data_IF_538875530048
#
_entry.id   IF_538875530048
#
_cell.length_a   1.000
_cell.length_b   1.000
_cell.length_c   1.000
_cell.angle_alpha   90.00
_cell.angle_beta   90.00
_cell.angle_gamma   90.00
#
_symmetry.space_group_name_H-M   'P 1'
#
loop_
_entity.id
_entity.type
_entity.pdbx_description
1 polymer ?
#
# COMPACT_ATOMS: atom_id res chain seq x y z
N UNK A 1 -2.63 -26.18 -13.13
CA UNK A 1 -2.56 -25.57 -13.76
C UNK A 1 -2.74 -24.23 -13.32
N UNK A 2 -1.80 -23.22 -14.01
CA UNK A 2 -1.74 -21.76 -13.71
C UNK A 2 -3.11 -20.62 -14.09
N UNK A 3 -3.54 -20.17 -13.65
CA UNK A 3 -4.39 -19.19 -14.40
C UNK A 3 -3.97 -18.03 -14.91
N UNK A 4 -4.18 -17.40 -15.42
CA UNK A 4 -4.07 -16.12 -16.89
C UNK A 4 -4.54 -15.00 -15.72
N UNK A 5 -3.89 -14.15 -15.86
CA UNK A 5 -4.32 -12.52 -15.19
C UNK A 5 -5.30 -12.37 -16.30
N UNK A 6 -6.23 -11.33 -15.24
CA UNK A 6 -7.88 -11.01 -15.99
C UNK A 6 -7.26 -9.90 -17.04
N UNK A 7 -7.67 -9.61 -17.92
CA UNK A 7 -7.43 -8.41 -18.81
C UNK A 7 -8.19 -7.32 -18.36
N UNK A 8 -7.24 -6.61 -17.65
CA UNK A 8 -7.49 -5.56 -17.09
C UNK A 8 -7.04 -3.79 -17.28
N UNK A 9 -7.25 -2.89 -17.47
CA UNK A 9 -6.63 -1.68 -18.04
C UNK A 9 -4.86 -1.49 -17.24
N UNK A 10 -4.20 -1.50 -18.27
CA UNK A 10 -3.24 -1.54 -17.89
C UNK A 10 -2.38 -0.76 -16.81
N UNK A 11 -3.52 0.36 -16.85
CA UNK A 11 -3.00 1.56 -15.93
C UNK A 11 -3.55 1.34 -14.75
N UNK A 12 -4.92 0.22 -14.49
CA UNK A 12 -5.42 -0.12 -12.96
C UNK A 12 -4.69 -0.09 -11.63
N UNK A 13 -3.65 -1.02 -12.27
CA UNK A 13 -2.73 -1.71 -11.18
C UNK A 13 -1.75 -0.17 -10.64
N UNK A 14 -1.65 -0.07 -11.21
CA UNK A 14 -0.57 1.27 -11.26
C UNK A 14 -1.37 2.47 -10.30
N UNK A 15 -2.48 2.94 -10.92
CA UNK A 15 -2.90 4.00 -9.91
C UNK A 15 -3.58 3.36 -9.10
N UNK A 16 -4.30 1.89 -8.38
CA UNK A 16 -4.36 1.70 -7.66
C UNK A 16 -3.65 1.29 -6.09
N UNK A 17 -1.51 0.87 -6.50
CA UNK A 17 -0.25 0.89 -5.73
C UNK A 17 -0.49 2.38 -5.53
N UNK A 18 -0.43 3.17 -6.64
CA UNK A 18 0.01 4.45 -6.32
C UNK A 18 -1.60 5.06 -5.06
N UNK A 19 -2.10 4.97 -5.23
CA UNK A 19 -2.74 6.07 -4.40
C UNK A 19 -2.63 5.47 -2.72
N UNK A 20 -2.96 3.82 -3.03
CA UNK A 20 -2.96 2.96 -1.61
C UNK A 20 -1.38 4.00 -1.19
N UNK A 21 -0.27 3.53 -1.92
CA UNK A 21 1.32 4.28 -1.05
C UNK A 21 0.89 5.64 -0.48
N UNK A 22 0.23 6.40 -1.51
CA UNK A 22 0.17 7.78 -1.48
C UNK A 22 -0.44 8.08 -0.01
N UNK A 23 -1.68 7.33 0.22
CA UNK A 23 -2.36 7.31 1.68
C UNK A 23 -1.78 7.31 2.61
N UNK A 24 -0.92 6.15 2.38
CA UNK A 24 -0.77 5.47 4.06
C UNK A 24 1.17 6.08 3.75
N UNK A 25 1.13 7.30 3.03
CA UNK A 25 2.37 7.94 3.06
C UNK A 25 1.75 9.29 4.50
N UNK A 26 0.83 9.76 3.50
CA UNK A 26 -0.40 10.69 4.25
C UNK A 26 -0.28 10.88 5.66
N UNK A 27 -0.90 9.14 6.09
CA UNK A 27 -1.19 9.07 7.40
C UNK A 27 0.45 9.21 8.04
N UNK A 28 1.15 8.66 7.60
CA UNK A 28 2.32 8.60 8.41
C UNK A 28 3.44 10.21 8.29
N UNK A 29 2.85 11.26 7.61
CA UNK A 29 3.29 12.56 7.31
C UNK A 29 2.53 13.36 7.61
N UNK A 30 1.13 13.15 8.64
CA UNK A 30 0.13 13.99 8.73
C UNK A 30 0.36 15.27 10.02
N UNK A 31 1.12 14.55 10.62
CA UNK A 31 1.59 15.51 12.27
C UNK A 31 3.06 16.46 11.50
N UNK A 32 3.63 16.48 10.32
CA UNK A 32 4.75 16.99 9.78
C UNK A 32 4.26 18.71 9.15
N UNK A 33 4.47 19.86 10.32
CA UNK A 33 4.44 20.37 9.59
C UNK A 33 5.74 21.35 8.90
N UNK A 34 6.03 22.23 7.94
CA UNK A 34 6.78 22.73 7.20
C UNK A 34 6.59 24.42 6.92
N UNK A 35 8.33 24.55 7.71
CA UNK A 35 7.97 26.03 7.83
C UNK A 35 8.75 26.48 7.07
N UNK A 36 8.18 27.87 5.55
CA UNK A 36 9.55 28.15 4.74
C UNK A 36 9.04 29.55 4.48
N UNK A 37 10.06 30.44 4.29
CA UNK A 37 10.27 32.28 4.72
C UNK A 37 8.93 32.77 5.08
N UNK A 38 8.30 32.34 6.15
CA UNK A 38 6.81 32.74 6.80
C UNK A 38 5.94 31.79 6.40
N UNK A 39 5.66 31.08 6.15
CA UNK A 39 4.52 30.28 5.89
C UNK A 39 4.75 28.96 6.60
N UNK A 40 3.55 28.92 7.25
CA UNK A 40 3.53 27.76 8.09
C UNK A 40 2.40 26.79 7.21
N UNK A 41 2.60 24.99 7.22
CA UNK A 41 2.12 24.22 6.33
C UNK A 41 2.27 22.85 6.78
N UNK A 42 1.13 22.17 6.56
CA UNK A 42 0.79 20.59 6.78
C UNK A 42 1.45 19.86 5.47
N UNK A 43 2.20 19.34 5.67
CA UNK A 43 3.03 18.21 4.75
C UNK A 43 1.64 17.26 4.01
N UNK A 44 0.58 17.63 4.59
CA UNK A 44 -0.90 16.98 4.37
C UNK A 44 -1.40 17.77 2.51
N UNK A 45 -0.89 19.41 3.24
CA UNK A 45 -1.44 19.93 1.75
C UNK A 45 -0.74 20.24 0.68
N UNK A 46 0.44 19.60 0.73
CA UNK A 46 1.26 18.47 -0.32
C UNK A 46 0.76 17.45 -1.16
N UNK A 47 0.19 16.29 -0.36
CA UNK A 47 -0.18 15.15 -0.44
C UNK A 47 -1.39 15.02 -0.96
N UNK A 48 -2.32 15.72 -0.73
CA UNK A 48 -4.07 15.64 -0.63
C UNK A 48 -4.54 16.07 -2.58
N UNK A 49 -3.62 17.00 -2.91
CA UNK A 49 -3.30 17.69 -4.75
C UNK A 49 -3.05 15.87 -5.08
N UNK A 50 -2.13 15.33 -4.82
CA UNK A 50 -1.42 14.31 -5.35
C UNK A 50 -2.60 13.01 -5.21
N UNK A 51 -2.86 12.50 -4.19
CA UNK A 51 -4.04 11.72 -4.33
C UNK A 51 -5.13 12.19 -5.24
N UNK A 52 -6.01 13.24 -5.57
CA UNK A 52 -6.31 14.03 -5.99
C UNK A 52 -6.24 13.84 -7.86
N UNK A 53 -4.85 14.17 -7.77
CA UNK A 53 -4.41 14.10 -9.25
C UNK A 53 -4.56 12.31 -9.78
N UNK A 54 -4.42 11.86 -8.59
CA UNK A 54 -4.09 10.41 -8.96
C UNK A 54 -5.98 9.57 -9.04
N UNK A 55 -6.57 9.80 -8.14
CA UNK A 55 -7.99 9.81 -8.35
C UNK A 55 -8.92 10.77 -9.61
N UNK A 56 -8.24 11.71 -10.43
CA UNK A 56 -8.26 11.80 -11.58
C UNK A 56 -8.58 11.08 -12.60
N UNK A 57 -7.29 10.90 -12.69
CA UNK A 57 -6.71 9.49 -13.42
C UNK A 57 -7.58 8.29 -13.71
N UNK A 58 -8.02 7.73 -12.30
CA UNK A 58 -8.59 6.50 -11.75
C UNK A 58 -10.20 6.88 -12.71
N UNK A 59 -10.64 8.00 -12.86
CA UNK A 59 -11.83 8.39 -13.02
C UNK A 59 -11.83 8.87 -14.65
N UNK A 60 -10.61 8.59 -15.26
CA UNK A 60 -10.57 8.79 -16.98
C UNK A 60 -9.77 7.73 -17.42
N UNK A 61 -8.91 6.93 -16.80
CA UNK A 61 -8.18 5.86 -17.85
C UNK A 61 -9.18 5.00 -17.04
N UNK A 62 -9.66 4.33 -15.86
CA UNK A 62 -10.38 3.24 -15.65
C UNK A 62 -11.96 3.21 -16.57
N UNK A 63 -12.70 1.80 -15.93
CA UNK A 63 -14.22 1.29 -15.85
C UNK A 63 -14.76 1.84 -14.50
N UNK A 64 -16.27 2.04 -15.00
CA UNK A 64 -17.17 1.98 -13.44
C UNK A 64 -16.87 1.48 -12.68
N UNK A 65 -16.31 0.28 -12.90
CA UNK A 65 -16.79 -0.86 -12.13
C UNK A 65 -15.04 -1.22 -11.53
N UNK A 66 -13.91 -0.72 -12.07
CA UNK A 66 -12.64 -0.55 -11.60
C UNK A 66 -12.09 0.33 -10.71
N UNK A 67 -12.59 1.74 -11.48
CA UNK A 67 -12.98 2.87 -10.23
C UNK A 67 -13.45 2.31 -8.84
N UNK A 68 -14.62 1.80 -8.74
CA UNK A 68 -15.32 1.29 -7.25
C UNK A 68 -14.07 0.42 -6.42
N UNK A 69 -13.53 -0.64 -7.47
CA UNK A 69 -12.08 -1.63 -6.99
C UNK A 69 -11.43 -0.57 -6.94
N UNK A 70 -10.61 0.34 -7.43
CA UNK A 70 -9.68 1.13 -6.77
C UNK A 70 -9.98 1.57 -5.21
N UNK A 71 -11.31 1.88 -5.44
CA UNK A 71 -11.81 2.89 -4.03
C UNK A 71 -11.60 2.02 -3.32
N UNK A 72 -12.20 1.02 -3.38
CA UNK A 72 -12.58 -0.33 -2.16
C UNK A 72 -11.16 -0.52 -1.66
N UNK A 73 -10.29 -0.71 -2.59
CA UNK A 73 -8.63 -1.44 -2.49
C UNK A 73 -7.95 -0.52 -1.46
N UNK A 74 -7.94 1.47 -2.05
CA UNK A 74 -7.27 2.14 -1.19
C UNK A 74 -8.25 2.22 0.35
N UNK A 75 -9.53 2.38 0.20
CA UNK A 75 -10.52 2.54 1.58
C UNK A 75 -9.93 0.93 2.98
N UNK A 76 -9.52 -0.43 1.61
CA UNK A 76 -8.70 -1.37 2.34
C UNK A 76 -7.90 -1.30 2.99
N UNK A 77 -7.00 -0.96 2.25
CA UNK A 77 -5.07 -0.13 2.54
C UNK A 77 -5.12 0.95 3.77
N UNK A 78 -5.83 1.53 3.27
CA UNK A 78 -5.57 2.47 5.01
C UNK A 78 -6.41 1.77 6.03
N UNK A 79 -7.45 0.53 6.21
CA UNK A 79 -7.84 0.04 7.10
C UNK A 79 -7.01 -1.59 7.55
N UNK A 80 -6.23 -2.08 6.60
CA UNK A 80 -5.00 -2.70 6.96
C UNK A 80 -4.14 -1.96 7.88
N UNK A 81 -3.70 -0.90 6.79
CA UNK A 81 -2.87 -0.14 7.63
C UNK A 81 -2.73 0.17 9.40
N UNK A 82 -3.94 1.01 9.58
CA UNK A 82 -4.27 1.38 10.94
C UNK A 82 -4.72 -0.12 11.52
N UNK A 83 -5.49 -1.12 11.71
CA UNK A 83 -5.26 -2.13 12.37
C UNK A 83 -3.83 -2.67 12.35
N UNK A 84 -2.97 -2.51 11.38
CA UNK A 84 -1.50 -3.14 11.38
C UNK A 84 -0.77 -2.22 12.32
N UNK A 85 -0.56 -1.05 12.33
CA UNK A 85 0.28 -0.02 12.99
C UNK A 85 -0.58 -0.02 15.00
N UNK A 86 -1.68 -0.04 14.37
CA UNK A 86 -2.83 -0.14 15.94
C UNK A 86 -2.04 -1.69 17.01
N UNK A 87 -1.95 -2.76 16.13
CA UNK A 87 -1.55 -3.62 16.57
C UNK A 87 0.29 -4.05 17.11
N UNK A 88 1.05 -3.56 16.23
CA UNK A 88 2.53 -3.13 16.52
C UNK A 88 2.56 -2.05 17.55
N UNK A 89 1.48 -1.19 18.03
CA UNK A 89 1.51 0.03 18.85
C UNK A 89 1.65 -0.37 20.24
N UNK A 90 0.63 -1.53 20.38
CA UNK A 90 0.03 -1.73 21.80
C UNK A 90 1.29 -2.97 22.26
N UNK A 91 1.89 -3.48 21.44
CA UNK A 91 3.05 -4.53 21.47
C UNK A 91 3.73 -3.87 22.69
N UNK A 92 4.61 -4.28 23.77
CA UNK A 92 5.10 -3.65 24.54
C UNK A 92 6.75 -3.53 24.07
N UNK A 93 6.94 -2.17 23.88
CA UNK A 93 8.12 -1.31 23.29
C UNK A 93 9.18 -1.99 24.56
N UNK A 94 10.49 -2.09 23.91
CA UNK A 94 11.65 -2.24 24.68
C UNK A 94 11.94 -1.03 25.23
N UNK A 95 13.06 -1.68 27.01
CA UNK A 95 12.65 -0.05 27.75
C UNK A 95 13.42 0.82 27.35
N UNK A 96 14.14 0.84 26.55
CA UNK A 96 15.04 1.77 26.16
C UNK A 96 14.02 3.42 25.57
N UNK A 97 13.19 2.84 24.93
CA UNK A 97 12.31 3.58 23.83
C UNK A 97 10.88 4.47 24.97
N UNK A 98 11.04 4.35 26.35
CA UNK A 98 9.62 4.53 27.02
C UNK A 98 10.06 6.03 27.29
N UNK A 99 11.34 6.51 27.61
CA UNK A 99 11.28 7.90 27.96
C UNK A 99 11.52 9.10 26.56
N UNK A 100 11.09 8.96 25.37
CA UNK A 100 11.22 9.33 24.35
C UNK A 100 9.66 10.27 23.57
N UNK A 101 9.82 12.10 24.55
CA UNK A 101 8.61 12.46 24.14
C UNK A 101 8.00 12.63 22.77
N UNK A 102 9.09 12.43 21.34
CA UNK A 102 8.23 12.37 20.39
C UNK A 102 7.90 11.11 20.10
N UNK A 103 8.35 9.70 20.67
CA UNK A 103 7.71 8.48 20.40
C UNK A 103 5.67 8.47 21.61
N UNK A 104 5.91 9.25 22.04
CA UNK A 104 4.59 9.11 23.15
C UNK A 104 3.60 10.05 22.11
N UNK A 105 3.87 11.75 21.84
CA UNK A 105 3.04 12.07 20.73
C UNK A 105 3.11 11.38 19.69
N UNK A 106 3.79 10.54 19.01
CA UNK A 106 3.54 10.17 17.54
C UNK A 106 2.51 8.92 17.74
N UNK A 107 2.56 8.08 19.04
CA UNK A 107 2.62 7.44 19.06
C UNK A 107 0.41 7.18 19.50
N UNK A 108 0.30 8.16 20.43
CA UNK A 108 -1.08 8.22 21.56
C UNK A 108 -2.00 8.43 20.47
N UNK A 109 -1.76 9.58 19.38
CA UNK A 109 -2.31 10.42 18.08
C UNK A 109 -2.88 9.35 16.68
N UNK A 110 -2.04 8.29 17.30
CA UNK A 110 -1.95 6.98 15.97
C UNK A 110 -3.42 6.81 15.92
N UNK A 111 -4.65 6.64 16.44
CA UNK A 111 -6.25 6.47 16.21
C UNK A 111 -6.37 7.32 15.88
N UNK A 112 -6.30 8.66 15.94
CA UNK A 112 -6.88 9.95 15.80
C UNK A 112 -6.32 9.98 14.03
N UNK A 113 -5.32 9.78 13.45
CA UNK A 113 -4.40 10.43 12.12
C UNK A 113 -5.58 9.26 11.13
N UNK A 114 -5.93 7.73 11.78
CA UNK A 114 -6.20 7.09 10.80
C UNK A 114 -7.76 7.66 10.71
N UNK A 115 -8.25 7.57 11.86
CA UNK A 115 -9.46 8.10 11.91
C UNK A 115 -10.13 9.32 10.84
N UNK A 116 -9.05 10.39 10.94
CA UNK A 116 -9.44 11.66 10.44
C UNK A 116 -8.70 10.98 8.48
N UNK A 117 -7.71 10.60 8.45
CA UNK A 117 -7.64 9.98 7.48
C UNK A 117 -8.45 9.15 6.17
N UNK A 118 -9.41 8.09 7.05
CA UNK A 118 -10.08 7.14 6.83
C UNK A 118 -11.25 7.50 6.37
N UNK A 119 -11.75 8.47 7.30
CA UNK A 119 -13.31 9.51 7.21
C UNK A 119 -13.52 10.47 5.97
N UNK A 120 -12.01 11.20 5.93
CA UNK A 120 -11.85 12.49 4.92
C UNK A 120 -11.81 11.46 3.05
N UNK A 121 -11.09 10.60 3.53
CA UNK A 121 -11.20 9.93 2.07
C UNK A 121 -12.94 9.76 2.16
N UNK A 122 -13.43 8.67 2.46
CA UNK A 122 -14.52 8.16 2.48
C UNK A 122 -15.57 9.11 2.10
N UNK A 123 -15.81 10.53 2.87
CA UNK A 123 -16.54 11.35 2.21
C UNK A 123 -16.04 12.44 1.09
N UNK A 124 -14.85 12.55 0.86
CA UNK A 124 -14.15 13.07 0.00
C UNK A 124 -14.11 12.25 -1.07
N UNK A 125 -14.27 11.20 -1.75
CA UNK A 125 -13.84 11.11 -2.71
C UNK A 125 -14.89 9.47 -2.97
N UNK A 126 -14.84 8.31 -2.21
CA UNK A 126 -15.50 7.15 -1.58
C UNK A 126 -16.96 7.24 -2.02
N UNK A 127 -17.94 8.12 -1.39
CA UNK A 127 -19.25 8.42 -1.19
C UNK A 127 -19.40 9.43 -2.38
N UNK A 128 -18.78 10.38 -2.88
CA UNK A 128 -20.00 11.22 -4.16
C UNK A 128 -19.48 10.09 -4.78
N UNK A 129 -18.67 9.56 -5.31
CA UNK A 129 -18.13 8.87 -6.48
C UNK A 129 -19.29 7.56 -6.65
N UNK A 130 -19.86 6.49 -5.50
CA UNK A 130 -21.11 5.93 -5.51
C UNK A 130 -22.34 7.06 -6.26
N UNK A 131 -22.55 8.04 -5.20
CA UNK A 131 -23.76 8.55 -5.42
C UNK A 131 -24.03 9.00 -6.92
N UNK A 132 -23.20 9.57 -7.68
CA UNK A 132 -22.98 10.04 -8.64
C UNK A 132 -22.92 8.94 -10.08
N UNK A 133 -22.37 7.66 -8.91
CA UNK A 133 -22.51 6.60 -10.19
C UNK A 133 -23.80 5.99 -10.17
N UNK A 134 -24.34 5.86 -9.27
CA UNK A 134 -25.79 5.68 -9.07
C UNK A 134 -27.00 6.09 -9.85
N UNK A 135 -26.82 7.23 -10.72
CA UNK A 135 -28.28 8.06 -10.68
C UNK A 135 -27.54 8.54 -12.29
N UNK A 136 -26.49 8.89 -12.91
CA UNK A 136 -25.92 8.93 -14.34
C UNK A 136 -24.47 8.37 -14.79
N UNK A 137 -24.48 7.33 -15.87
CA UNK A 137 -23.38 6.57 -16.66
C UNK A 137 -22.47 8.14 -17.29
N UNK A 138 -23.70 9.36 -17.76
CA UNK A 138 -22.91 10.31 -18.45
C UNK A 138 -22.51 11.13 -17.79
N UNK A 139 -22.64 11.15 -16.74
CA UNK A 139 -22.04 12.26 -15.95
C UNK A 139 -20.21 12.11 -16.01
N UNK A 140 -19.89 11.24 -15.28
CA UNK A 140 -18.38 10.49 -15.68
C UNK A 140 -18.09 10.65 -16.77
N UNK A 141 -18.61 10.61 -18.11
CA UNK A 141 -17.45 10.64 -19.27
C UNK A 141 -17.86 12.05 -19.55
N UNK A 142 -18.21 13.09 -19.07
CA UNK A 142 -17.93 13.94 -19.39
C UNK A 142 -16.29 15.09 -18.68
N UNK A 143 -15.53 15.18 -18.90
CA UNK A 143 -14.48 15.32 -18.66
C UNK A 143 -14.19 16.91 -17.60
N UNK A 144 -15.27 17.83 -18.21
CA UNK A 144 -15.50 18.74 -16.96
C UNK A 144 -15.79 18.48 -15.67
N UNK A 145 -17.32 17.75 -15.73
CA UNK A 145 -17.51 16.81 -14.29
C UNK A 145 -16.56 15.80 -13.46
N UNK A 146 -15.87 14.64 -14.16
CA UNK A 146 -14.87 14.69 -13.84
C UNK A 146 -13.49 15.17 -12.97
N UNK A 147 -13.22 16.12 -13.42
CA UNK A 147 -12.16 17.42 -12.71
C UNK A 147 -13.14 18.20 -11.32
N UNK A 148 -14.25 18.74 -11.60
CA UNK A 148 -15.11 19.40 -10.71
C UNK A 148 -15.06 18.16 -9.84
N UNK A 149 -15.43 17.29 -9.65
CA UNK A 149 -15.65 15.83 -8.67
C UNK A 149 -14.71 15.75 -8.08
N UNK A 150 -13.23 15.37 -8.87
CA UNK A 150 -12.01 15.78 -8.56
C UNK A 150 -11.66 16.34 -7.74
N UNK A 151 -11.79 17.83 -7.92
CA UNK A 151 -11.33 19.06 -7.14
C UNK A 151 -11.77 19.51 -6.03
N UNK A 152 -13.29 19.57 -6.00
CA UNK A 152 -13.94 19.34 -4.75
C UNK A 152 -13.95 18.48 -3.52
N UNK A 153 -13.73 17.40 -4.51
CA UNK A 153 -13.24 16.19 -3.64
C UNK A 153 -11.72 16.34 -2.69
N UNK A 154 -11.01 16.94 -3.68
CA UNK A 154 -9.86 17.20 -2.77
C UNK A 154 -9.62 18.10 -2.20
N UNK A 155 -10.25 19.29 -2.34
CA UNK A 155 -10.57 20.32 -1.15
C UNK A 155 -11.44 19.83 0.08
N UNK A 156 -12.24 18.98 -0.18
CA UNK A 156 -12.88 18.53 1.04
C UNK A 156 -12.23 17.25 1.67
N UNK A 157 -10.86 16.87 0.75
CA UNK A 157 -10.54 15.94 1.79
C UNK A 157 -9.22 16.20 2.52
N UNK A 158 -8.79 17.19 1.94
CA UNK A 158 -8.04 17.82 3.13
C UNK A 158 -8.40 19.09 4.57
N UNK A 159 -9.55 19.19 3.93
CA UNK A 159 -10.43 20.25 5.08
C UNK A 159 -10.51 19.30 5.80
N UNK A 160 -11.97 18.08 6.08
CA UNK A 160 -11.78 17.02 6.50
C UNK A 160 -10.89 16.54 7.45
N UNK A 161 -9.92 16.26 6.72
CA UNK A 161 -8.52 15.24 7.01
C UNK A 161 -7.81 16.25 8.08
N UNK A 162 -7.89 17.40 8.07
CA UNK A 162 -6.86 18.73 8.92
C UNK A 162 -7.85 19.00 9.79
N UNK A 163 -9.17 18.75 9.72
CA UNK A 163 -9.78 19.35 10.45
C UNK A 163 -9.85 17.96 12.31
N UNK A 164 -10.03 17.10 11.55
CA UNK A 164 -10.05 15.76 12.57
C UNK A 164 -8.62 15.79 12.96
N UNK A 165 -7.44 15.92 12.46
CA UNK A 165 -6.34 16.13 12.78
C UNK A 165 -5.60 17.24 13.75
N UNK A 166 -6.40 18.03 13.62
CA UNK A 166 -6.03 19.36 14.54
C UNK A 166 -6.58 19.79 15.22
N UNK A 167 -8.05 19.29 15.64
CA UNK A 167 -8.82 19.93 16.23
C UNK A 167 -8.80 20.09 17.41
N UNK A 168 -8.15 19.01 18.05
CA UNK A 168 -8.10 18.51 19.82
C UNK A 168 -6.65 17.96 20.20
N UNK A 169 -5.64 18.81 20.59
CA UNK A 169 -5.55 19.76 21.37
C UNK A 169 -5.53 20.64 20.25
N UNK A 170 -6.15 21.74 20.36
CA UNK A 170 -5.42 23.01 19.64
C UNK A 170 -3.95 23.23 19.58
N UNK A 171 -3.38 23.01 18.47
CA UNK A 171 -2.13 23.49 18.08
C UNK A 171 -2.04 25.18 18.44
N UNK A 172 -1.19 26.02 18.93
CA UNK A 172 -1.22 27.56 18.53
C UNK A 172 -0.56 27.76 17.16
N UNK A 173 -1.77 28.62 16.98
CA UNK A 173 -2.11 29.07 15.39
C UNK A 173 -2.44 28.49 14.56
N UNK A 174 -3.42 27.50 14.99
CA UNK A 174 -4.20 26.23 14.16
C UNK A 174 -4.91 27.39 13.08
N UNK A 175 -5.48 28.31 12.96
CA UNK A 175 -5.94 29.10 12.22
C UNK A 175 -4.79 29.76 10.89
N UNK A 176 -4.05 29.85 11.48
CA UNK A 176 -3.06 30.42 10.18
C UNK A 176 -2.27 29.34 9.31
N UNK A 177 -1.80 27.98 10.50
CA UNK A 177 -1.56 26.92 9.67
C UNK A 177 -2.52 26.26 8.71
N UNK A 178 -4.02 26.58 8.87
CA UNK A 178 -5.12 25.85 8.46
C UNK A 178 -5.07 26.80 6.90
N UNK A 179 -4.91 28.17 6.95
CA UNK A 179 -5.21 29.21 5.85
C UNK A 179 -3.93 28.87 4.85
N UNK A 180 -2.55 28.81 5.66
CA UNK A 180 -1.80 28.91 4.78
C UNK A 180 -1.87 27.26 3.91
N UNK A 181 -1.77 26.47 4.78
CA UNK A 181 -2.24 24.85 4.32
C UNK A 181 -3.47 24.82 2.95
N UNK A 182 -4.12 25.59 3.03
CA UNK A 182 -5.69 25.48 2.31
C UNK A 182 -5.47 25.90 1.41
N UNK A 183 -4.44 27.49 1.49
CA UNK A 183 -3.82 28.07 -0.05
C UNK A 183 -2.91 27.34 -0.76
N UNK A 184 -1.90 26.62 -0.34
CA UNK A 184 -0.95 25.93 -0.87
C UNK A 184 -1.93 24.68 -1.59
N UNK A 185 -3.05 24.27 -0.97
CA UNK A 185 -3.69 22.76 -1.18
C UNK A 185 -4.50 23.19 -2.52
N UNK A 186 -5.28 24.63 -2.52
CA UNK A 186 -6.15 24.74 -3.72
C UNK A 186 -5.49 25.56 -4.94
N UNK A 187 -4.36 26.05 -4.56
CA UNK A 187 -3.12 26.49 -5.16
C UNK A 187 -2.94 25.04 -6.49
N UNK A 188 -2.14 23.95 -5.46
CA UNK A 188 -2.22 23.10 -6.51
C UNK A 188 -3.48 22.21 -6.95
N UNK A 189 -4.21 21.90 -6.08
CA UNK A 189 -5.29 21.49 -6.60
C UNK A 189 -5.75 22.28 -8.18
N UNK A 190 -5.90 23.68 -8.39
CA UNK A 190 -6.19 24.32 -9.28
C UNK A 190 -5.28 24.14 -10.34
N UNK A 191 -4.00 24.16 -10.33
CA UNK A 191 -3.48 24.14 -11.29
C UNK A 191 -3.25 22.40 -11.73
N UNK A 192 -3.60 21.42 -11.31
CA UNK A 192 -4.02 19.88 -11.73
C UNK A 192 -5.36 20.29 -12.58
N UNK A 193 -6.60 20.66 -11.90
CA UNK A 193 -7.82 20.76 -12.82
C UNK A 193 -7.40 21.59 -14.17
N UNK A 194 -6.79 22.52 -13.97
CA UNK A 194 -6.10 23.48 -15.14
C UNK A 194 -5.28 22.97 -16.76
N UNK A 195 -4.57 22.53 -15.64
CA UNK A 195 -3.35 21.42 -16.75
C UNK A 195 -4.02 20.47 -17.32
N UNK A 196 -5.09 19.68 -16.47
CA UNK A 196 -5.80 18.63 -16.88
C UNK A 196 -6.65 18.79 -18.02
N UNK A 197 -7.53 19.92 -18.04
CA UNK A 197 -8.25 20.83 -18.53
C UNK A 197 -8.00 21.01 -19.89
N UNK A 198 -6.49 21.63 -19.91
CA UNK A 198 -5.93 22.48 -21.19
C UNK A 198 -5.42 20.98 -21.64
N UNK A 199 -5.06 19.83 -21.07
CA UNK A 199 -4.39 18.73 -21.73
C UNK A 199 -5.49 18.22 -22.38
N UNK A 200 -7.04 17.87 -22.03
CA UNK A 200 -7.85 17.27 -22.43
C UNK A 200 -8.35 18.60 -23.94
N UNK A 201 -8.43 19.43 -24.03
CA UNK A 201 -8.47 20.52 -25.33
C UNK A 201 -8.09 20.34 -26.13
N UNK A 202 -6.30 20.22 -25.73
CA UNK A 202 -4.85 20.35 -26.51
C UNK A 202 -5.27 18.79 -27.26
N UNK A 203 -6.04 17.50 -26.70
CA UNK A 203 -5.76 15.90 -27.67
C UNK A 203 -6.95 15.71 -28.04
N UNK A 204 -7.86 16.86 -28.39
CA UNK A 204 -8.95 16.75 -29.06
C UNK A 204 -10.31 15.03 -29.27
N UNK A 205 -9.81 14.37 -28.24
CA UNK A 205 -10.33 13.55 -28.07
C UNK A 205 -10.91 13.09 -26.50
N UNK A 206 -12.40 13.07 -26.71
CA UNK A 206 -13.34 12.45 -25.71
C UNK A 206 -12.94 11.28 -25.70
N UNK A 207 -12.33 10.16 -25.28
CA UNK A 207 -11.62 8.99 -24.89
C UNK A 207 -13.13 8.47 -25.42
N UNK A 208 -13.04 7.90 -26.07
CA UNK A 208 -14.48 7.04 -26.58
C UNK A 208 -14.24 5.75 -25.71
N UNK A 209 -15.37 5.62 -24.57
CA UNK A 209 -15.02 4.09 -23.96
C UNK A 209 -15.17 2.94 -25.11
N UNK A 210 -13.78 2.38 -25.25
CA UNK A 210 -14.22 1.09 -25.36
C UNK A 210 -15.29 0.43 -24.41
N UNK A 211 -16.05 -0.42 -25.93
CA UNK A 211 -17.36 -1.26 -25.27
C UNK A 211 -17.20 -2.29 -23.90
N UNK A 212 -18.10 -2.08 -23.18
CA UNK A 212 -17.52 -3.26 -22.18
C UNK A 212 -17.09 -4.51 -22.19
N UNK A 213 -16.18 -4.83 -21.73
CA UNK A 213 -15.69 -6.23 -21.56
C UNK A 213 -16.55 -6.93 -20.14
N UNK A 214 -17.49 -7.30 -19.62
CA UNK A 214 -17.79 -7.48 -17.99
C UNK A 214 -16.67 -8.40 -17.39
N UNK A 215 -15.95 -6.95 -16.76
CA UNK A 215 -14.94 -7.13 -15.95
C UNK A 215 -14.99 -8.19 -14.48
N UNK A 216 -14.45 -9.74 -14.44
CA UNK A 216 -15.16 -10.01 -13.36
C UNK A 216 -13.79 -10.01 -12.25
N UNK A 217 -13.89 -10.57 -11.14
CA UNK A 217 -13.69 -10.11 -9.72
C UNK A 217 -11.57 -10.13 -9.94
N UNK A 218 -11.31 -9.13 -9.43
CA UNK A 218 -9.81 -8.85 -9.87
C UNK A 218 -8.76 -9.47 -8.66
N UNK A 219 -8.89 -10.81 -8.10
CA UNK A 219 -8.37 -10.89 -7.08
C UNK A 219 -6.80 -11.11 -7.17
N UNK A 220 -6.32 -11.22 -7.61
CA UNK A 220 -4.96 -11.23 -8.26
C UNK A 220 -4.29 -9.32 -7.85
N UNK A 221 -4.95 -8.39 -8.07
CA UNK A 221 -5.15 -6.91 -7.95
C UNK A 221 -4.92 -6.88 -6.07
N UNK A 222 -6.25 -7.39 -5.78
CA UNK A 222 -6.69 -7.42 -4.41
C UNK A 222 -5.39 -8.34 -3.50
N UNK A 223 -4.68 -9.13 -3.86
CA UNK A 223 -3.79 -9.72 -3.10
C UNK A 223 -2.53 -8.89 -3.36
N UNK A 224 -1.88 -8.63 -4.78
CA UNK A 224 -0.85 -7.85 -4.68
C UNK A 224 -0.84 -6.40 -4.08
N UNK A 225 -2.08 -5.76 -3.80
CA UNK A 225 -2.31 -4.36 -3.03
C UNK A 225 -2.63 -4.65 -1.42
N UNK A 226 -2.84 -6.18 -0.83
CA UNK A 226 -2.51 -6.67 0.20
C UNK A 226 -1.02 -6.57 0.67
N UNK A 227 -0.47 -7.21 -0.23
CA UNK A 227 1.05 -7.03 -0.54
C UNK A 227 1.88 -5.81 0.13
N UNK A 228 1.36 -4.87 -0.99
CA UNK A 228 2.05 -3.79 -0.76
C UNK A 228 1.42 -2.82 0.41
N UNK A 229 0.11 -2.92 1.15
CA UNK A 229 -0.14 -2.58 2.39
C UNK A 229 0.42 -2.75 3.21
N UNK A 230 0.43 -4.46 3.57
CA UNK A 230 1.20 -4.83 4.44
C UNK A 230 3.18 -4.62 4.55
N UNK A 231 3.95 -4.43 3.56
CA UNK A 231 4.61 -3.93 3.32
C UNK A 231 5.17 -2.64 3.45
N UNK A 232 4.34 -1.71 3.05
CA UNK A 232 4.52 -0.34 3.46
C UNK A 232 4.05 -0.56 5.26
N UNK A 233 3.43 -0.76 5.51
CA UNK A 233 3.15 -1.02 7.38
C UNK A 233 4.64 -1.64 7.51
N UNK A 234 5.52 -2.69 6.95
CA UNK A 234 6.47 -2.90 7.73
C UNK A 234 7.54 -1.92 7.07
N UNK A 235 7.24 -1.26 6.39
CA UNK A 235 8.43 0.03 6.37
C UNK A 235 8.44 1.26 7.29
N UNK A 236 7.18 1.43 7.60
CA UNK A 236 6.44 2.50 8.63
C UNK A 236 6.96 2.08 10.10
N UNK A 237 6.47 1.01 10.12
CA UNK A 237 7.06 0.46 11.91
C UNK A 237 8.48 -0.26 11.61
N UNK A 238 9.50 -0.27 10.71
CA UNK A 238 10.99 -0.53 10.64
C UNK A 238 11.78 -0.25 11.87
N UNK A 239 11.78 0.41 12.19
CA UNK A 239 12.41 1.01 13.40
C UNK A 239 12.04 0.73 15.00
N UNK A 240 10.89 0.22 15.12
CA UNK A 240 9.75 -0.05 16.59
C UNK A 240 10.64 -1.33 16.79
N UNK A 241 11.11 -1.33 17.69
CA UNK A 241 11.86 -2.48 18.51
C UNK A 241 11.08 -3.42 19.38
N UNK A 242 10.51 -4.35 19.48
CA UNK A 242 9.74 -5.23 20.55
C UNK A 242 10.32 -5.77 21.46
N UNK A 243 9.83 -5.82 22.38
CA UNK A 243 10.96 -6.74 23.93
C UNK A 243 9.05 -8.64 24.08
N UNK A 244 9.38 -9.20 23.43
CA UNK A 244 8.89 -10.47 24.03
C UNK A 244 8.93 -10.91 25.42
N UNK A 245 8.82 -11.01 26.27
CA UNK A 245 9.51 -11.74 27.78
C UNK A 245 11.30 -10.68 28.23
N UNK A 246 11.07 -9.87 28.05
CA UNK A 246 12.13 -9.52 28.71
C UNK A 246 13.72 -9.80 27.49
N UNK A 247 13.77 -10.99 26.81
CA UNK A 247 15.13 -11.40 26.32
C UNK A 247 15.00 -11.63 24.93
N UNK A 248 13.86 -11.81 24.44
CA UNK A 248 13.27 -12.08 22.93
C UNK A 248 13.07 -10.36 21.91
N UNK A 249 14.03 -9.15 22.12
CA UNK A 249 13.91 -8.51 20.60
C UNK A 249 14.04 -8.80 19.32
N UNK A 250 12.84 -8.39 18.60
CA UNK A 250 12.36 -8.30 16.97
C UNK A 250 11.81 -7.23 17.03
N UNK A 251 12.27 -6.79 15.60
CA UNK A 251 11.70 -5.76 14.94
C UNK A 251 10.14 -5.96 14.61
N UNK A 252 9.57 -4.79 14.55
CA UNK A 252 8.49 -4.40 14.51
C UNK A 252 7.43 -5.21 12.85
N UNK A 253 8.25 -4.61 12.21
CA UNK A 253 8.70 -4.96 10.44
C UNK A 253 8.69 -6.39 10.55
N UNK A 254 9.45 -7.20 11.57
CA UNK A 254 9.40 -9.06 11.44
C UNK A 254 8.28 -9.70 11.46
N UNK A 255 7.23 -9.10 12.22
CA UNK A 255 6.06 -9.70 12.78
C UNK A 255 5.47 -9.64 12.03
N UNK A 256 4.60 -8.97 11.38
CA UNK A 256 3.86 -8.68 9.74
C UNK A 256 4.46 -9.05 8.79
N UNK A 257 5.85 -8.34 8.26
CA UNK A 257 6.35 -9.45 7.24
C UNK A 257 6.17 -11.08 6.49
N UNK A 258 5.85 -11.99 7.56
CA UNK A 258 5.31 -12.84 7.04
C UNK A 258 3.95 -13.15 6.51
N UNK A 259 3.19 -12.23 6.74
CA UNK A 259 1.90 -12.04 5.78
C UNK A 259 1.94 -11.28 4.35
N UNK A 260 3.09 -10.06 3.99
CA UNK A 260 3.39 -10.09 2.76
C UNK A 260 3.81 -11.21 2.24
N UNK A 261 4.56 -12.17 2.44
CA UNK A 261 5.34 -13.42 2.62
C UNK A 261 4.09 -14.30 1.67
N UNK A 262 3.24 -14.43 2.47
CA UNK A 262 2.28 -15.62 2.61
C UNK A 262 1.17 -14.83 1.03
N UNK A 263 0.92 -13.50 0.52
CA UNK A 263 0.03 -12.99 -0.29
C UNK A 263 1.34 -12.94 -1.54
N UNK A 264 1.76 -13.61 -1.20
CA UNK A 264 3.52 -13.48 -2.74
C UNK A 264 3.30 -15.12 -2.79
N UNK A 265 3.93 -16.20 -1.97
CA UNK A 265 2.87 -17.63 -1.99
C UNK A 265 1.76 -17.77 -2.53
N UNK A 266 0.88 -17.41 -2.22
CA UNK A 266 -0.66 -17.38 -2.68
C UNK A 266 -0.76 -17.08 -4.17
N UNK A 267 -0.12 -15.90 -5.20
CA UNK A 267 0.50 -15.60 -6.39
C UNK A 267 1.10 -16.27 -6.91
N UNK A 268 2.20 -17.03 -6.69
CA UNK A 268 2.79 -17.80 -7.27
C UNK A 268 2.56 -19.16 -7.07
N UNK A 269 1.57 -19.33 -6.52
CA UNK A 269 0.55 -20.85 -6.62
C UNK A 269 -0.55 -20.93 -7.59
N UNK A 270 -1.39 -19.50 -7.52
CA UNK A 270 -2.21 -19.93 -8.38
C UNK A 270 -1.91 -19.02 -9.89
N UNK A 271 -1.13 -18.08 -10.17
CA UNK A 271 -1.08 -17.63 -11.37
C UNK A 271 0.56 -17.62 -11.78
N UNK A 272 1.43 -18.64 -11.11
CA UNK A 272 2.71 -18.31 -11.07
C UNK A 272 4.24 -17.85 -11.05
N UNK A 273 5.41 -18.28 -11.93
CA UNK A 273 6.16 -17.67 -11.68
C UNK A 273 6.67 -16.35 -12.43
N UNK A 274 5.85 -16.05 -13.38
CA UNK A 274 5.41 -14.53 -14.53
C UNK A 274 4.76 -13.48 -13.17
N UNK A 275 4.14 -14.36 -12.53
CA UNK A 275 3.26 -13.09 -11.35
C UNK A 275 3.78 -12.65 -10.79
N UNK A 276 4.53 -14.02 -9.80
CA UNK A 276 5.85 -13.61 -8.52
C UNK A 276 6.74 -12.56 -9.53
N UNK A 277 6.82 -12.68 -10.52
CA UNK A 277 8.10 -11.69 -10.83
C UNK A 277 7.35 -10.16 -10.98
N UNK A 278 6.16 -10.02 -11.64
CA UNK A 278 5.23 -8.81 -11.48
C UNK A 278 4.81 -8.50 -10.34
N UNK A 279 4.89 -9.38 -9.07
CA UNK A 279 4.48 -8.87 -7.81
C UNK A 279 6.08 -8.01 -7.09
N UNK A 280 7.01 -8.55 -7.43
CA UNK A 280 8.16 -8.41 -6.53
C UNK A 280 8.96 -7.00 -7.52
N UNK A 281 8.50 -6.83 -8.71
CA UNK A 281 8.77 -5.20 -9.10
C UNK A 281 7.64 -4.45 -8.76
N UNK A 282 6.48 -4.56 -8.75
CA UNK A 282 5.61 -3.96 -7.97
C UNK A 282 5.88 -3.21 -6.62
N UNK A 283 6.09 -4.24 -5.37
CA UNK A 283 6.60 -4.21 -3.74
C UNK A 283 8.09 -3.30 -4.53
N UNK A 284 8.75 -4.07 -4.82
CA UNK A 284 9.91 -2.63 -5.23
C UNK A 284 10.03 -1.67 -5.75
N UNK A 285 9.20 -1.26 -6.56
CA UNK A 285 8.67 -0.01 -7.14
C UNK A 285 7.74 0.73 -5.66
N UNK A 286 6.96 0.02 -5.38
CA UNK A 286 6.15 0.58 -4.36
C UNK A 286 7.29 1.51 -2.98
N UNK A 287 8.11 0.34 -2.66
CA UNK A 287 9.21 0.76 -1.72
C UNK A 287 9.81 2.13 -2.24
N UNK A 288 10.54 1.53 -3.34
CA UNK A 288 11.30 2.93 -3.78
C UNK A 288 10.42 4.34 -3.63
N UNK A 289 9.60 4.48 -4.29
CA UNK A 289 8.47 5.61 -4.19
C UNK A 289 7.65 6.05 -3.19
N UNK A 290 7.66 4.82 -2.09
CA UNK A 290 7.46 5.14 -0.48
C UNK A 290 8.41 6.49 -0.02
N UNK A 291 9.97 5.34 -0.47
CA UNK A 291 10.83 5.90 0.27
C UNK A 291 11.51 7.05 -0.25
N UNK A 292 11.49 7.63 -1.21
CA UNK A 292 11.34 8.44 -2.12
C UNK A 292 10.58 9.90 -1.77
N UNK A 293 9.43 9.58 -1.41
CA UNK A 293 8.68 11.05 -0.76
C UNK A 293 8.91 11.02 0.70
N UNK A 294 9.12 9.75 1.40
CA UNK A 294 9.29 10.08 2.85
C UNK A 294 11.24 10.83 2.74
N UNK A 295 11.84 10.47 1.58
CA UNK A 295 13.27 11.51 1.77
C UNK A 295 13.32 12.88 1.57
N UNK A 296 12.17 13.26 0.52
CA UNK A 296 11.35 14.44 0.03
C UNK A 296 10.71 15.13 1.13
N UNK A 297 9.94 14.46 1.90
CA UNK A 297 9.12 15.27 3.44
C UNK A 297 10.24 15.53 4.49
N UNK A 298 11.22 14.45 4.86
CA UNK A 298 12.54 14.79 5.60
C UNK A 298 13.30 16.14 4.85
N UNK A 299 13.36 16.13 3.82
CA UNK A 299 14.22 17.72 3.24
C UNK A 299 13.56 18.77 3.72
N UNK A 300 12.10 18.55 3.92
CA UNK A 300 11.53 19.92 4.10
C UNK A 300 11.77 20.41 5.82
N UNK A 301 11.90 21.73 5.89
CA UNK A 301 12.97 22.58 7.03
C UNK A 301 11.14 22.20 8.05
N UNK A 302 11.75 21.11 8.99
CA UNK A 302 10.79 20.71 10.39
C UNK A 302 11.31 22.09 11.44
N UNK A 303 10.34 22.69 11.92
CA UNK A 303 10.69 23.74 13.44
C UNK A 303 11.70 22.90 14.25
N UNK A 304 12.25 23.81 15.17
CA UNK A 304 13.08 23.90 16.45
C UNK A 304 12.66 22.44 17.30
N UNK A 305 11.31 22.69 17.53
CA UNK A 305 10.47 21.87 18.38
C UNK A 305 10.11 20.47 18.42
N UNK A 306 10.39 20.30 17.00
CA UNK A 306 10.00 18.71 16.51
C UNK A 306 10.70 18.18 14.88
N UNK A 307 12.03 18.10 15.36
CA UNK A 307 13.05 17.70 14.41
C UNK A 307 13.49 16.57 14.47
N UNK A 308 12.79 15.51 13.86
CA UNK A 308 13.69 13.93 13.06
C UNK A 308 14.02 14.01 12.31
N UNK A 309 14.43 15.07 11.60
CA UNK A 309 15.52 15.09 10.10
C UNK A 309 16.86 14.70 10.94
N UNK A 310 17.37 14.35 11.54
CA UNK A 310 18.47 14.12 11.70
C UNK A 310 19.17 12.41 12.19
N UNK A 311 17.92 11.95 12.07
CA UNK A 311 17.72 10.54 12.68
C UNK A 311 17.57 9.81 11.34
N UNK A 312 16.42 10.52 10.16
CA UNK A 312 16.01 9.77 9.59
C UNK A 312 17.54 9.95 8.24
N UNK A 313 18.10 11.42 8.19
CA UNK A 313 19.37 11.33 7.19
C UNK A 313 20.42 10.40 7.33
N UNK A 314 20.35 9.85 8.47
CA UNK A 314 21.34 9.06 8.73
C UNK A 314 21.42 7.61 8.11
N UNK A 315 19.99 7.05 8.70
CA UNK A 315 19.73 5.85 8.00
C UNK A 315 18.81 5.76 7.43
N UNK A 316 18.32 6.10 6.42
CA UNK A 316 17.56 6.15 5.49
C UNK A 316 18.03 5.65 3.78
N UNK A 317 19.62 6.63 3.22
CA UNK A 317 20.18 6.22 2.94
C UNK A 317 20.98 4.51 3.11
N UNK A 318 21.36 4.15 3.94
CA UNK A 318 21.72 2.67 3.78
C UNK A 318 20.81 1.82 3.85
N UNK A 319 19.05 2.33 5.01
CA UNK A 319 18.08 0.85 4.53
C UNK A 319 17.68 1.02 3.18
N UNK A 320 17.41 1.86 2.15
CA UNK A 320 16.42 1.54 1.21
C UNK A 320 17.73 0.80 -0.06
N UNK A 321 18.64 0.62 0.17
CA UNK A 321 19.49 -0.29 -0.77
C UNK A 321 19.33 -1.97 0.09
N UNK A 322 19.44 -2.02 1.51
CA UNK A 322 19.50 -3.19 1.89
C UNK A 322 17.86 -3.55 2.02
N UNK A 323 16.95 -2.98 1.87
CA UNK A 323 15.67 -3.21 2.06
C UNK A 323 15.19 -3.60 0.68
N UNK A 324 15.55 -3.11 -0.36
CA UNK A 324 15.07 -3.65 -1.90
C UNK A 324 15.70 -4.63 -1.51
N UNK A 325 16.94 -4.96 -1.64
CA UNK A 325 17.99 -6.54 -2.05
C UNK A 325 16.81 -7.85 -1.11
N UNK A 326 17.03 -7.00 -0.18
CA UNK A 326 16.03 -8.11 0.99
C UNK A 326 14.87 -8.45 0.04
N UNK A 327 13.94 -7.47 -0.29
CA UNK A 327 12.45 -7.54 -1.19
C UNK A 327 13.25 -8.68 -2.19
N UNK A 328 13.82 -8.21 -3.24
CA UNK A 328 14.17 -9.10 -4.33
C UNK A 328 13.95 -10.37 -3.51
N UNK A 329 15.69 -10.60 -3.12
CA UNK A 329 15.75 -12.12 -3.23
C UNK A 329 14.55 -12.60 -2.36
N UNK A 330 14.02 -12.01 -1.34
CA UNK A 330 12.90 -13.14 -1.09
C UNK A 330 11.96 -13.02 -1.65
N UNK A 331 11.30 -12.65 -2.91
CA UNK A 331 10.13 -12.41 -3.39
C UNK A 331 10.77 -13.63 -5.13
N UNK A 332 11.59 -12.85 -5.45
CA UNK A 332 12.21 -13.70 -6.47
C UNK A 332 12.79 -15.34 -5.88
N UNK A 333 13.38 -15.60 -4.79
CA UNK A 333 13.81 -16.68 -4.19
C UNK A 333 12.39 -17.92 -3.74
N UNK A 334 11.28 -17.04 -3.04
CA UNK A 334 10.01 -17.68 -3.38
C UNK A 334 9.49 -18.36 -4.61
N UNK A 335 9.35 -17.29 -5.40
CA UNK A 335 8.77 -17.76 -6.72
C UNK A 335 9.47 -18.79 -7.57
N UNK A 336 10.55 -18.43 -7.55
CA UNK A 336 11.50 -19.50 -8.10
C UNK A 336 11.45 -20.65 -7.47
N UNK A 337 11.32 -20.82 -6.18
CA UNK A 337 11.45 -22.41 -5.59
C UNK A 337 10.06 -23.03 -6.09
N UNK A 338 8.63 -22.31 -5.65
CA UNK A 338 7.16 -22.78 -5.72
C UNK A 338 7.24 -23.13 -7.29
N UNK A 339 8.13 -22.64 -8.22
CA UNK A 339 7.71 -23.01 -9.38
C UNK A 339 8.97 -24.38 -9.85
N UNK A 340 9.89 -24.13 -9.40
CA UNK A 340 10.64 -25.44 -9.57
C UNK A 340 10.16 -27.07 -8.62
N UNK A 341 9.52 -26.81 -6.71
CA UNK A 341 9.21 -28.07 -6.69
C UNK A 341 8.15 -27.75 -7.08
N UNK A 342 7.16 -27.60 -7.76
CA UNK A 342 5.85 -27.85 -8.39
C UNK A 342 6.23 -28.95 -9.66
N UNK A 343 7.36 -28.88 -10.32
CA UNK A 343 7.83 -29.66 -11.29
C UNK A 343 8.52 -31.08 -10.65
N UNK A 344 8.37 -31.03 -9.84
CA UNK A 344 9.38 -32.26 -8.87
C UNK A 344 8.15 -33.36 -8.60
N UNK A 345 7.97 -34.49 -9.19
CA UNK A 345 7.07 -35.85 -9.11
C UNK A 345 6.58 -35.98 -7.67
N UNK A 346 8.07 -36.32 -6.83
CA UNK A 346 7.79 -36.58 -5.17
C UNK A 346 7.17 -36.04 -4.32
N UNK A 347 6.77 -34.39 -4.91
CA UNK A 347 6.46 -33.23 -3.80
C UNK A 347 4.73 -33.35 -3.90
N UNK A 348 3.64 -33.98 -3.89
CA UNK A 348 2.15 -34.19 -4.16
C UNK A 348 1.99 -33.19 -3.43
N UNK A 349 2.13 -32.75 -2.21
CA UNK A 349 1.87 -31.85 -1.07
C UNK A 349 1.97 -30.41 -1.03
N UNK A 350 0.69 -29.79 -1.75
CA UNK A 350 0.81 -28.62 -1.73
C UNK A 350 0.93 -27.50 -0.92
N UNK A 351 1.01 -28.01 0.51
CA UNK A 351 1.50 -27.63 2.04
C UNK A 351 2.91 -27.67 2.05
N UNK A 352 3.79 -29.03 1.79
CA UNK A 352 5.06 -29.02 2.12
C UNK A 352 5.77 -27.96 1.03
N UNK A 353 5.50 -28.28 0.03
CA UNK A 353 6.15 -27.13 -1.45
C UNK A 353 6.06 -25.82 -0.83
N UNK A 354 4.44 -25.19 -0.10
CA UNK A 354 5.05 -24.12 0.37
C UNK A 354 6.17 -23.78 1.24
N UNK A 355 5.38 -24.77 2.39
CA UNK A 355 6.71 -24.53 3.51
C UNK A 355 8.13 -24.04 3.06
N UNK A 356 8.82 -25.32 2.33
CA UNK A 356 10.01 -25.59 1.51
C UNK A 356 10.39 -24.25 0.80
N UNK A 357 9.44 -23.57 -0.19
CA UNK A 357 9.46 -22.42 -0.33
C UNK A 357 10.30 -21.02 0.36
N UNK A 358 8.77 -21.25 1.30
CA UNK A 358 8.67 -19.68 1.82
C UNK A 358 9.77 -19.91 3.29
N UNK A 359 10.73 -21.17 3.58
CA UNK A 359 11.65 -21.62 4.35
C UNK A 359 13.15 -21.52 3.95
N UNK A 360 12.87 -21.66 2.73
CA UNK A 360 14.46 -21.10 1.64
C UNK A 360 14.37 -20.04 1.73
N UNK A 361 13.48 -19.15 1.34
CA UNK A 361 13.35 -17.67 1.19
C UNK A 361 13.43 -17.05 2.06
N UNK A 362 12.96 -17.29 3.37
CA UNK A 362 12.70 -16.81 4.61
C UNK A 362 14.89 -16.76 5.39
N UNK A 363 15.43 -18.31 5.27
CA UNK A 363 16.52 -18.08 5.79
C UNK A 363 17.34 -17.08 4.99
N UNK A 364 17.88 -17.23 3.44
CA UNK A 364 18.11 -15.62 2.37
C UNK A 364 17.84 -14.85 3.16
N UNK A 365 16.31 -14.52 3.02
CA UNK A 365 16.01 -12.84 3.99
C UNK A 365 17.12 -12.91 5.15
N UNK A 366 17.11 -13.43 6.01
CA UNK A 366 18.05 -13.42 7.52
C UNK A 366 19.42 -12.46 6.90
N UNK A 367 19.40 -14.16 6.23
CA UNK A 367 21.20 -13.75 5.64
C UNK A 367 21.35 -12.64 5.20
N UNK A 368 20.91 -12.40 4.24
CA UNK A 368 21.46 -10.97 3.63
C UNK A 368 21.38 -10.00 4.26
N UNK A 369 19.98 -9.46 4.80
CA UNK A 369 19.33 -8.36 5.40
C UNK A 369 20.20 -8.26 6.75
N UNK A 370 20.33 -8.58 7.68
CA UNK A 370 20.81 -9.24 8.83
C UNK A 370 22.64 -8.35 8.39
N UNK A 371 22.95 -8.99 7.29
CA UNK A 371 24.73 -8.59 6.42
C UNK A 371 24.40 -7.41 5.93
N UNK A 372 23.58 -6.83 4.99
CA UNK A 372 23.68 -5.36 4.86
C UNK A 372 23.25 -4.55 5.78
N UNK A 373 22.18 -4.57 7.16
CA UNK A 373 21.98 -3.90 8.09
C UNK A 373 22.59 -3.53 9.31
N UNK A 374 23.20 -4.68 9.21
CA UNK A 374 24.24 -4.67 10.96
C UNK A 374 25.70 -5.03 11.00
N UNK A 375 25.76 -4.77 9.79
CA UNK A 375 27.51 -5.00 9.58
C UNK A 375 28.33 -3.71 9.85
N UNK A 376 28.80 -3.40 10.82
CA UNK A 376 29.75 -2.35 11.57
C UNK A 376 28.66 -1.44 12.47
N UNK A 377 27.43 -1.98 12.64
CA UNK A 377 26.59 -1.31 14.18
C UNK A 377 26.42 -1.87 15.08
N UNK A 378 26.51 -3.01 15.19
CA UNK A 378 26.18 -4.47 16.29
C UNK A 378 27.77 -5.37 16.30
N UNK A 379 27.74 -5.81 17.59
CA UNK A 379 28.43 -7.45 17.41
C UNK A 379 28.02 -8.09 16.58
N UNK A 380 28.89 -8.94 16.45
CA UNK A 380 29.21 -9.98 15.50
C UNK A 380 27.85 -11.13 16.31
N UNK A 381 28.21 -11.68 17.82
CA UNK A 381 27.39 -12.18 18.58
C UNK A 381 25.42 -11.69 18.30
N UNK A 382 25.72 -10.40 18.39
CA UNK A 382 24.36 -9.63 18.93
C UNK A 382 23.61 -9.79 17.89
N UNK A 383 24.05 -9.77 16.33
CA UNK A 383 23.56 -9.78 15.19
C UNK A 383 23.11 -11.27 14.85
N UNK A 384 23.94 -12.21 15.58
CA UNK A 384 23.79 -13.40 15.40
C UNK A 384 22.41 -13.72 15.68
N UNK A 385 22.28 -13.44 16.94
CA UNK A 385 21.01 -13.73 18.15
C UNK A 385 19.78 -13.34 17.39
N UNK A 386 19.93 -12.02 17.38
CA UNK A 386 18.58 -11.51 16.50
C UNK A 386 18.37 -11.84 15.17
N UNK A 387 19.18 -12.29 14.51
CA UNK A 387 19.04 -13.09 12.99
C UNK A 387 18.03 -14.51 13.54
N UNK A 388 18.78 -15.30 14.10
CA UNK A 388 18.50 -16.52 14.58
C UNK A 388 17.21 -15.93 15.15
N UNK A 389 16.47 -15.23 16.12
CA UNK A 389 15.53 -14.97 17.05
C UNK A 389 14.51 -14.67 15.89
N UNK A 390 14.81 -13.72 15.03
CA UNK A 390 14.02 -13.47 13.89
C UNK A 390 13.48 -14.68 12.71
N UNK A 391 14.48 -15.50 12.85
CA UNK A 391 14.78 -16.32 11.94
C UNK A 391 13.40 -17.37 12.66
N UNK A 392 13.35 -17.66 13.57
CA UNK A 392 12.87 -19.07 14.76
C UNK A 392 11.24 -18.32 14.49
N UNK A 393 10.67 -17.08 14.88
CA UNK A 393 9.83 -17.17 14.87
C UNK A 393 8.87 -16.77 13.50
N UNK A 394 9.67 -16.67 12.32
CA UNK A 394 8.77 -16.17 10.99
C UNK A 394 8.69 -17.99 10.64
N UNK A 395 9.75 -18.71 11.34
CA UNK A 395 9.56 -20.08 10.74
C UNK A 395 7.94 -20.90 11.76
N UNK A 396 7.99 -20.41 12.92
CA UNK A 396 6.88 -20.56 13.92
C UNK A 396 5.65 -20.31 13.91
N UNK A 397 5.80 -19.01 13.26
CA UNK A 397 4.68 -18.21 12.57
C UNK A 397 4.27 -19.19 11.03
N UNK A 398 5.00 -19.23 10.17
CA UNK A 398 4.10 -19.97 9.37
C UNK A 398 3.84 -21.58 9.86
N UNK A 399 4.47 -22.20 10.74
CA UNK A 399 4.12 -23.67 10.57
C UNK A 399 2.52 -23.36 11.24
N UNK A 400 2.23 -22.65 12.13
CA UNK A 400 0.85 -22.09 12.45
C UNK A 400 0.01 -21.34 11.34
N UNK A 401 0.25 -20.71 10.86
CA UNK A 401 -0.70 -20.22 9.32
C UNK A 401 -0.53 -20.97 8.34
N UNK A 402 0.19 -21.59 8.23
CA UNK A 402 0.04 -23.05 7.05
C UNK A 402 -1.46 -23.50 6.68
N UNK A 403 -1.75 -24.03 7.64
CA UNK A 403 -2.94 -24.83 7.27
C UNK A 403 -3.93 -23.87 6.91
N UNK A 404 -4.20 -22.86 7.20
CA UNK A 404 -4.82 -21.26 7.04
C UNK A 404 -5.04 -20.92 5.18
N UNK A 405 -3.41 -20.72 5.03
CA UNK A 405 -2.58 -20.12 4.08
C UNK A 405 -3.26 -21.78 2.79
N UNK A 406 -3.29 -22.78 2.80
CA UNK A 406 -3.05 -24.08 1.99
C UNK A 406 -4.84 -23.94 1.93
N UNK A 407 -6.18 -23.58 2.97
CA UNK A 407 -7.55 -23.25 2.87
C UNK A 407 -7.97 -22.31 1.92
N UNK A 408 -6.89 -21.11 1.90
CA UNK A 408 -7.33 -19.82 1.14
C UNK A 408 -7.44 -20.07 -0.05
N UNK A 409 -5.58 -20.93 -0.44
CA UNK A 409 -5.74 -21.40 -1.81
C UNK A 409 -5.95 -21.82 -2.46
N UNK A 410 -7.29 -23.08 -1.67
CA UNK A 410 -7.86 -23.35 -2.23
C UNK A 410 -9.43 -22.83 -2.67
N UNK A 411 -9.88 -22.01 -1.56
CA UNK A 411 -10.90 -21.26 -1.88
C UNK A 411 -10.66 -20.71 -2.72
N UNK A 412 -9.76 -20.38 -3.17
CA UNK A 412 -9.37 -19.01 -4.44
C UNK A 412 -9.15 -19.78 -5.73
N UNK A 413 -9.05 -21.12 -5.35
CA UNK A 413 -9.17 -21.87 -6.51
C UNK A 413 -10.05 -22.27 -7.08
N UNK A 414 -10.95 -22.77 -6.23
CA UNK A 414 -12.32 -23.07 -6.38
C UNK A 414 -13.04 -22.34 -6.96
N UNK A 415 -13.23 -20.55 -6.36
CA UNK A 415 -13.67 -19.39 -6.73
C UNK A 415 -13.13 -19.12 -8.32
N UNK A 416 -11.82 -19.21 -8.64
CA UNK A 416 -11.27 -19.24 -9.85
C UNK A 416 -12.05 -20.26 -11.11
N UNK A 417 -12.23 -21.30 -10.70
CA UNK A 417 -12.19 -22.05 -11.80
C UNK A 417 -14.09 -21.71 -11.60
N UNK A 418 -14.66 -21.37 -10.81
CA UNK A 418 -16.29 -20.90 -11.12
C UNK A 418 -16.42 -20.15 -12.28
N UNK A 419 -15.47 -18.94 -11.56
CA UNK A 419 -15.26 -18.10 -12.91
C UNK A 419 -14.86 -18.31 -14.08
N UNK A 420 -14.35 -19.50 -14.03
CA UNK A 420 -13.63 -19.80 -15.90
C UNK A 420 -15.05 -20.09 -16.30
N UNK A 421 -15.64 -21.32 -15.86
CA UNK A 421 -16.82 -22.09 -16.30
C UNK A 421 -17.99 -21.17 -16.52
N UNK A 422 -18.03 -20.22 -15.85
CA UNK A 422 -19.39 -19.11 -16.20
C UNK A 422 -19.09 -18.18 -16.91
N UNK A 423 -17.49 -18.09 -17.36
CA UNK A 423 -17.07 -17.45 -19.06
C UNK A 423 -17.58 -18.04 -19.86
N UNK A 424 -17.51 -19.65 -20.11
CA UNK A 424 -17.65 -19.90 -21.14
C UNK A 424 -18.79 -20.59 -21.25
N UNK A 425 -19.72 -20.87 -20.15
CA UNK A 425 -20.95 -21.10 -20.32
C UNK A 425 -21.69 -19.36 -21.29
N UNK A 426 -21.51 -18.17 -21.07
CA UNK A 426 -21.54 -16.98 -21.75
C UNK A 426 -21.16 -16.79 -22.78
N UNK A 427 -20.14 -17.30 -23.13
CA UNK A 427 -19.57 -17.57 -24.74
C UNK A 427 -20.13 -18.47 -25.36
N UNK A 428 -20.55 -19.63 -25.03
CA UNK A 428 -20.72 -20.29 -25.62
C UNK A 428 -22.64 -20.26 -26.07
N UNK A 429 -23.14 -19.42 -25.17
CA UNK A 429 -24.64 -18.95 -25.41
C UNK A 429 -24.41 -17.73 -26.00
N UNK A 430 -23.84 -16.79 -26.05
CA UNK A 430 -23.96 -15.53 -27.24
C UNK A 430 -23.57 -16.45 -28.69
N UNK A 431 -22.39 -17.59 -28.81
CA UNK A 431 -22.54 -17.71 -30.01
C UNK A 431 -23.14 -18.28 -30.90
N UNK A 432 -24.15 -18.97 -29.63
CA UNK A 432 -25.42 -19.85 -30.39
C UNK A 432 -26.35 -18.94 -30.48
N UNK A 433 -26.23 -17.66 -30.02
CA UNK A 433 -27.56 -16.35 -30.75
C UNK A 433 -26.84 -16.07 -31.99
N UNK A 434 -25.83 -15.38 -32.25
CA UNK A 434 -25.46 -15.29 -33.24
C UNK A 434 -25.30 -15.91 -34.16
N UNK A 435 -25.10 -18.00 -34.32
CA UNK A 435 -25.50 -18.77 -35.45
C UNK A 435 -26.92 -18.65 -35.59
N UNK A 436 -28.16 -18.04 -35.12
CA UNK A 436 -29.36 -18.03 -35.24
C UNK A 436 -30.13 -16.96 -36.30
N UNK A 437 -29.14 -15.54 -35.81
CA UNK A 437 -29.56 -14.47 -36.42
C UNK A 437 -28.82 -14.93 -38.30
#
# INVERSE_FOLDING_TARGET
MYFSISSQSKSFLVIAVSMISCLLLLINLSFKIVAVSGLVFTASSLLCPLITWLYLLALRQCSLAEQRHILNLSLMGVYIFSIGVYLLVNLPAAEYMHNNPVYQIVFEDIPKKFFATVFAFGVSFYLPHILFSRKRDSFFSSTKNAVLLAVFGGMSFFAVDFYFLFSVPRIQNFQLIFFDSFLICATLLLIIGVSYLAWSVSYGKDMKKKEKVVQKLPIFYYLVCIAVAILLICLACEYRLVTLNGQWTLTANGLLFPIALMSGTLIGELYGYRASILLTVILILAQLFFDALLMLAVALPSPDFFNLNPFYSIILPRRIPAATVALLIIFLSNGFLLDRLRRLPWLTSRAARMFIANFCARTLLVLVSYSLLFTGVYSYEQMLTLAFNAWVYKNIFELLILPLLVWVCHALEKRLQNEQDSSLSLTNTSKARSTIS
#
